data_IF_811619670154
#
_entry.id   IF_811619670154
#
_cell.length_a   1.000
_cell.length_b   1.000
_cell.length_c   1.000
_cell.angle_alpha   90.00
_cell.angle_beta   90.00
_cell.angle_gamma   90.00
#
_symmetry.space_group_name_H-M   'P 1'
#
loop_
_entity.id
_entity.type
_entity.pdbx_description
1 polymer ?
#
# COMPACT_ATOMS: atom_id res chain seq x y z
N UNK A 1 -34.48 39.89 49.92
CA UNK A 1 -34.17 41.50 49.99
C UNK A 1 -34.18 42.08 48.61
N UNK A 2 -34.94 42.48 48.09
CA UNK A 2 -35.05 43.79 47.06
C UNK A 2 -35.26 44.78 47.49
N UNK A 3 -34.68 45.81 46.39
CA UNK A 3 -34.82 46.07 45.42
C UNK A 3 -33.91 46.74 44.13
N UNK A 4 -34.09 46.35 43.14
CA UNK A 4 -35.08 46.98 41.75
C UNK A 4 -35.46 48.30 41.16
N UNK A 5 -35.18 48.28 40.45
CA UNK A 5 -36.35 49.45 39.28
C UNK A 5 -35.93 49.17 38.26
N UNK A 6 -36.88 49.30 37.20
CA UNK A 6 -37.42 48.84 35.56
C UNK A 6 -37.02 50.25 34.95
N UNK A 7 -36.86 49.89 33.72
CA UNK A 7 -36.45 51.35 32.81
C UNK A 7 -36.90 50.74 31.58
N UNK A 8 -38.43 50.00 31.00
CA UNK A 8 -38.95 49.84 29.69
C UNK A 8 -38.71 51.25 28.67
N UNK A 9 -38.04 50.61 27.27
CA UNK A 9 -38.50 51.17 26.10
C UNK A 9 -38.23 50.47 25.01
N UNK A 10 -39.09 49.51 24.68
CA UNK A 10 -39.89 49.88 23.12
C UNK A 10 -38.80 49.59 21.95
N UNK A 11 -38.83 48.34 20.79
CA UNK A 11 -39.18 48.63 19.54
C UNK A 11 -37.89 48.82 18.65
N UNK A 12 -37.35 47.74 17.78
CA UNK A 12 -37.17 47.97 16.46
C UNK A 12 -36.39 46.61 16.40
N UNK A 13 -37.45 45.72 15.51
CA UNK A 13 -37.36 44.41 14.98
C UNK A 13 -35.90 44.86 13.94
N UNK A 14 -35.28 43.73 13.73
CA UNK A 14 -33.73 43.02 13.22
C UNK A 14 -33.90 42.00 12.92
N UNK A 15 -34.15 41.92 11.68
CA UNK A 15 -34.76 40.44 10.79
C UNK A 15 -32.99 39.62 11.02
N UNK A 16 -33.18 38.44 11.94
CA UNK A 16 -32.21 37.90 12.09
C UNK A 16 -32.11 36.79 10.68
N UNK A 17 -30.74 37.35 9.71
CA UNK A 17 -30.77 35.72 8.74
C UNK A 17 -29.94 35.16 9.01
N UNK A 18 -30.87 33.89 9.22
CA UNK A 18 -30.61 32.56 9.83
C UNK A 18 -29.54 31.83 8.67
N UNK A 19 -28.52 31.77 9.30
CA UNK A 19 -27.29 31.07 8.37
C UNK A 19 -27.50 29.61 8.01
N UNK A 20 -28.00 29.72 6.50
CA UNK A 20 -28.18 28.09 6.59
C UNK A 20 -26.48 27.98 5.79
N UNK A 21 -26.09 26.67 6.60
CA UNK A 21 -24.79 25.78 6.01
C UNK A 21 -25.42 25.57 5.31
N UNK A 22 -24.97 25.64 3.69
CA UNK A 22 -25.27 24.75 2.76
C UNK A 22 -23.24 24.65 2.34
N UNK A 23 -23.29 23.10 2.77
CA UNK A 23 -21.97 22.51 2.50
C UNK A 23 -20.95 22.76 1.00
N UNK A 24 -19.86 23.54 1.22
CA UNK A 24 -19.28 23.47 -0.20
C UNK A 24 -18.25 22.28 -0.20
N UNK A 25 -18.91 21.46 -1.03
CA UNK A 25 -17.66 20.14 -1.72
C UNK A 25 -16.90 20.87 -2.89
N UNK A 26 -15.76 20.75 -2.50
CA UNK A 26 -14.99 21.27 -2.81
C UNK A 26 -14.53 20.33 -3.45
N UNK A 27 -14.71 20.09 -5.58
CA UNK A 27 -14.93 19.63 -6.64
C UNK A 27 -13.29 19.70 -6.53
N UNK A 28 -12.34 18.95 -6.39
CA UNK A 28 -11.01 18.38 -7.10
C UNK A 28 -11.07 18.31 -8.46
N UNK A 29 -10.47 19.04 -9.83
CA UNK A 29 -10.53 19.13 -10.91
C UNK A 29 -9.13 17.80 -11.00
N UNK A 30 -9.46 16.56 -11.09
CA UNK A 30 -8.41 15.79 -11.87
C UNK A 30 -8.37 16.14 -13.56
N UNK A 31 -6.89 16.30 -13.26
CA UNK A 31 -6.36 16.59 -14.51
C UNK A 31 -6.10 14.87 -15.02
N UNK A 32 -7.14 14.59 -15.65
CA UNK A 32 -6.62 13.50 -16.53
C UNK A 32 -6.46 13.66 -18.30
N UNK A 33 -4.78 13.42 -18.59
CA UNK A 33 -4.85 13.73 -19.88
C UNK A 33 -4.66 12.09 -20.84
N UNK A 34 -5.67 11.87 -21.13
CA UNK A 34 -5.43 11.05 -21.88
C UNK A 34 -4.93 11.51 -23.56
N UNK A 35 -3.46 11.44 -23.65
CA UNK A 35 -2.97 11.57 -25.35
C UNK A 35 -3.39 10.45 -26.38
N UNK A 36 -3.83 11.12 -27.33
CA UNK A 36 -4.49 9.94 -28.43
C UNK A 36 -3.56 9.00 -29.20
N UNK A 37 -3.95 8.04 -29.98
CA UNK A 37 -3.60 6.73 -30.19
C UNK A 37 -2.41 6.84 -31.04
N UNK A 38 -1.69 7.78 -31.53
CA UNK A 38 -0.60 7.29 -32.92
C UNK A 38 0.24 6.84 -32.64
N UNK A 39 0.53 6.39 -31.32
CA UNK A 39 2.21 5.58 -31.55
C UNK A 39 1.45 4.38 -30.75
N UNK A 40 -0.02 3.86 -30.55
CA UNK A 40 -0.18 2.53 -30.06
C UNK A 40 -0.63 1.00 -30.60
N UNK A 41 0.18 1.66 -31.95
CA UNK A 41 0.33 -0.08 -33.21
C UNK A 41 1.63 -0.82 -33.06
N UNK A 42 1.98 -1.50 -31.95
CA UNK A 42 2.65 -3.29 -32.33
C UNK A 42 3.05 -3.42 -31.21
N UNK A 43 1.88 -4.20 -29.88
CA UNK A 43 2.68 -5.40 -29.09
C UNK A 43 2.09 -6.20 -30.21
N UNK A 44 2.79 -7.46 -29.98
CA UNK A 44 2.28 -8.53 -30.54
C UNK A 44 1.63 -9.41 -29.94
N UNK A 45 0.46 -10.40 -30.53
CA UNK A 45 -0.67 -10.74 -29.63
C UNK A 45 -0.16 -11.85 -29.19
N UNK A 46 0.94 -12.38 -28.95
CA UNK A 46 1.93 -13.17 -28.25
C UNK A 46 2.10 -12.97 -26.45
N UNK A 47 2.29 -11.69 -26.56
CA UNK A 47 2.30 -10.89 -25.19
C UNK A 47 1.11 -10.71 -24.47
N UNK A 48 -0.02 -10.47 -25.45
CA UNK A 48 -1.50 -10.39 -24.27
C UNK A 48 -1.82 -11.67 -23.81
N UNK A 49 -2.04 -12.94 -24.98
CA UNK A 49 -1.82 -14.40 -24.45
C UNK A 49 -1.15 -14.70 -23.22
N UNK A 50 0.29 -14.29 -23.23
CA UNK A 50 0.53 -14.51 -21.60
C UNK A 50 0.58 -13.59 -20.73
N UNK A 51 -0.13 -12.76 -20.55
CA UNK A 51 -0.69 -11.04 -19.91
C UNK A 51 -1.76 -11.78 -18.74
N UNK A 52 -2.51 -12.56 -20.17
CA UNK A 52 -4.15 -12.81 -20.06
C UNK A 52 -3.86 -14.89 -18.75
N UNK A 53 -2.68 -15.22 -18.86
CA UNK A 53 -2.35 -16.26 -18.08
C UNK A 53 -1.97 -15.85 -16.92
N UNK A 54 -1.39 -14.65 -16.78
CA UNK A 54 -0.72 -14.15 -15.27
C UNK A 54 -1.43 -12.86 -14.89
N UNK A 55 -2.21 -12.87 -14.12
CA UNK A 55 -3.31 -11.28 -13.93
C UNK A 55 -2.19 -10.05 -13.67
N UNK A 56 -1.37 -9.61 -14.53
CA UNK A 56 -0.60 -8.25 -13.77
C UNK A 56 0.28 -8.80 -13.07
N UNK A 57 0.72 -9.94 -12.21
CA UNK A 57 1.87 -10.00 -11.34
C UNK A 57 2.77 -11.36 -11.18
N UNK A 58 3.44 -11.09 -10.68
CA UNK A 58 4.97 -12.29 -10.30
C UNK A 58 5.05 -12.49 -9.15
N UNK A 59 4.86 -14.12 -8.52
CA UNK A 59 5.19 -14.75 -7.39
C UNK A 59 6.74 -15.17 -7.22
N UNK A 60 6.71 -14.91 -6.33
CA UNK A 60 8.34 -15.10 -5.69
C UNK A 60 8.04 -15.90 -4.23
N UNK A 61 8.48 -17.39 -4.27
CA UNK A 61 8.22 -18.15 -3.08
C UNK A 61 9.68 -17.78 -1.95
N UNK A 62 8.82 -17.42 -1.01
CA UNK A 62 10.05 -17.00 0.36
C UNK A 62 10.77 -18.41 1.23
N UNK A 63 8.70 -18.75 1.12
CA UNK A 63 9.38 -19.92 2.35
C UNK A 63 7.99 -21.14 1.77
N UNK A 64 8.51 -22.30 1.93
CA UNK A 64 7.82 -23.59 1.02
C UNK A 64 7.10 -24.33 2.54
N UNK A 65 7.75 -23.84 3.90
CA UNK A 65 7.12 -25.06 4.82
C UNK A 65 7.09 -26.39 4.76
N UNK A 66 8.14 -26.81 3.81
CA UNK A 66 8.34 -28.42 3.35
C UNK A 66 9.52 -28.48 4.21
N UNK A 67 9.74 -29.21 5.01
CA UNK A 67 10.71 -29.48 6.03
C UNK A 67 10.34 -31.32 5.98
N UNK A 68 11.70 -31.32 5.76
CA UNK A 68 12.13 -33.01 5.88
C UNK A 68 12.01 -33.91 7.54
N UNK A 69 11.89 -32.86 8.59
CA UNK A 69 12.44 -33.40 9.96
C UNK A 69 11.81 -32.19 10.66
N UNK A 70 11.21 -32.52 11.89
CA UNK A 70 10.99 -31.52 13.43
C UNK A 70 12.37 -30.59 13.47
N UNK A 71 13.52 -31.23 13.50
CA UNK A 71 14.57 -30.98 13.74
C UNK A 71 15.16 -29.65 12.70
N UNK A 72 14.98 -30.18 11.32
CA UNK A 72 15.32 -29.08 10.15
C UNK A 72 14.10 -27.43 10.56
N UNK A 73 12.88 -28.06 10.85
CA UNK A 73 11.85 -27.11 11.39
C UNK A 73 12.17 -26.20 12.22
N UNK A 74 12.52 -27.05 13.43
CA UNK A 74 12.60 -26.19 14.70
C UNK A 74 14.20 -25.04 14.51
N UNK A 75 15.05 -25.69 13.72
CA UNK A 75 16.49 -25.24 13.24
C UNK A 75 16.32 -23.77 12.68
N UNK A 76 15.43 -23.87 11.47
CA UNK A 76 14.97 -22.93 10.64
C UNK A 76 14.36 -21.74 11.92
N UNK A 77 13.16 -22.19 12.18
CA UNK A 77 12.04 -21.41 12.89
C UNK A 77 11.87 -21.57 14.77
N UNK A 78 12.47 -20.44 15.07
CA UNK A 78 12.83 -20.20 16.74
C UNK A 78 11.64 -19.43 17.83
N UNK A 79 10.67 -20.21 18.42
CA UNK A 79 9.84 -20.18 18.97
C UNK A 79 10.84 -18.65 20.02
N UNK A 80 9.58 -18.13 20.32
CA UNK A 80 10.16 -16.77 21.15
C UNK A 80 8.68 -16.89 22.36
N UNK A 81 8.71 -16.17 23.37
CA UNK A 81 7.99 -15.94 24.83
C UNK A 81 7.52 -17.40 25.07
N UNK A 82 6.21 -17.38 24.99
CA UNK A 82 6.01 -18.76 25.34
C UNK A 82 5.14 -19.57 24.82
N UNK A 83 5.94 -19.61 23.60
CA UNK A 83 5.36 -20.54 21.80
C UNK A 83 5.96 -21.70 22.59
N UNK A 84 5.55 -22.88 21.75
CA UNK A 84 5.71 -24.16 21.17
C UNK A 84 6.55 -24.20 20.47
N UNK A 85 8.27 -24.91 20.58
CA UNK A 85 8.19 -25.35 18.83
C UNK A 85 7.52 -26.16 17.87
N UNK A 86 7.30 -25.17 16.47
CA UNK A 86 6.79 -25.80 15.63
C UNK A 86 7.49 -27.67 15.44
N UNK A 87 6.48 -28.08 14.03
CA UNK A 87 6.41 -29.45 13.53
C UNK A 87 6.29 -29.36 12.36
N UNK A 88 7.00 -30.60 12.01
CA UNK A 88 6.57 -31.02 10.46
C UNK A 88 5.49 -31.62 10.43
N UNK A 89 4.42 -31.45 9.62
CA UNK A 89 3.03 -31.80 9.20
C UNK A 89 3.33 -32.11 7.73
N UNK A 90 1.97 -33.18 7.43
CA UNK A 90 1.31 -32.98 6.27
C UNK A 90 -0.34 -33.16 6.07
N UNK A 91 -1.03 -32.61 5.65
CA UNK A 91 -2.57 -32.50 5.26
C UNK A 91 -2.15 -32.91 3.79
N UNK A 92 -3.58 -33.44 3.51
CA UNK A 92 -3.77 -34.13 1.91
C UNK A 92 -2.46 -34.39 1.25
N UNK A 93 -1.14 -34.86 1.71
CA UNK A 93 -0.46 -35.23 0.83
C UNK A 93 0.81 -33.93 0.56
N UNK A 94 -0.10 -32.86 1.20
CA UNK A 94 0.80 -31.47 1.11
C UNK A 94 1.62 -30.88 2.54
N UNK A 95 3.50 -31.14 2.56
CA UNK A 95 4.00 -30.76 3.72
C UNK A 95 3.52 -29.69 4.12
N UNK A 96 3.96 -29.21 5.45
CA UNK A 96 3.69 -28.45 6.30
C UNK A 96 3.93 -28.30 7.73
N UNK A 97 3.90 -26.89 8.19
CA UNK A 97 4.79 -26.35 9.25
C UNK A 97 3.59 -26.49 10.03
N UNK A 98 3.60 -27.03 11.10
CA UNK A 98 2.32 -27.00 12.75
C UNK A 98 2.63 -26.19 13.52
N UNK A 99 1.68 -25.31 13.78
CA UNK A 99 1.92 -24.50 15.29
C UNK A 99 0.82 -24.51 15.84
N UNK A 100 1.31 -25.27 17.21
CA UNK A 100 0.34 -25.14 18.07
C UNK A 100 -0.06 -23.94 18.65
N UNK A 101 -1.62 -23.40 19.52
CA UNK A 101 -1.42 -22.75 19.84
C UNK A 101 -2.61 -22.93 21.24
N UNK A 102 -2.03 -23.25 22.45
CA UNK A 102 -2.45 -23.77 23.22
C UNK A 102 -3.34 -22.88 24.12
N UNK A 103 -4.19 -21.70 23.56
CA UNK A 103 -4.42 -20.48 24.08
C UNK A 103 -5.81 -21.06 25.32
N UNK A 104 -6.34 -21.86 25.41
CA UNK A 104 -7.10 -22.64 26.51
C UNK A 104 -6.42 -23.39 27.44
N UNK A 105 -4.96 -23.86 26.85
CA UNK A 105 -4.00 -24.74 28.29
C UNK A 105 -3.37 -24.03 28.96
N UNK A 106 -2.89 -22.64 28.14
CA UNK A 106 -2.10 -21.49 28.37
C UNK A 106 -2.45 -20.45 28.48
N UNK A 107 -3.43 -20.07 29.43
CA UNK A 107 -4.22 -18.69 29.70
C UNK A 107 -3.82 -17.47 29.90
N UNK A 108 -2.09 -17.66 30.12
CA UNK A 108 -0.93 -16.52 30.03
C UNK A 108 -0.44 -16.50 28.71
N UNK A 109 -0.54 -17.46 27.69
CA UNK A 109 0.01 -17.03 26.13
C UNK A 109 -1.24 -16.23 25.57
N UNK A 110 -0.26 -14.95 25.19
CA UNK A 110 -1.25 -13.73 24.56
C UNK A 110 -0.75 -14.45 22.91
N UNK A 111 0.11 -14.36 22.94
CA UNK A 111 0.21 -14.96 21.03
C UNK A 111 1.24 -16.35 20.81
N UNK A 112 1.18 -16.90 19.81
CA UNK A 112 2.63 -18.07 19.54
C UNK A 112 3.23 -16.81 18.33
N UNK A 113 4.54 -16.71 18.72
CA UNK A 113 5.44 -16.43 17.97
C UNK A 113 6.69 -17.30 17.38
N UNK A 114 6.84 -16.98 16.28
CA UNK A 114 8.15 -17.70 15.46
C UNK A 114 8.40 -16.76 14.52
N UNK A 115 10.06 -17.14 15.08
CA UNK A 115 10.93 -16.10 14.34
C UNK A 115 12.21 -16.97 13.23
N UNK A 116 12.39 -16.12 12.36
CA UNK A 116 13.01 -17.06 11.22
C UNK A 116 14.34 -16.27 10.94
N UNK A 117 16.03 -16.02 11.10
CA UNK A 117 16.67 -15.66 10.43
C UNK A 117 16.65 -15.76 8.89
N UNK A 118 16.78 -14.07 8.26
CA UNK A 118 16.95 -14.27 6.42
C UNK A 118 17.66 -13.44 6.08
N UNK A 119 17.95 -13.58 5.13
CA UNK A 119 18.65 -12.50 4.11
C UNK A 119 17.58 -11.84 2.67
N UNK A 120 17.27 -11.08 2.52
CA UNK A 120 15.97 -10.87 1.53
C UNK A 120 16.28 -9.96 1.45
N UNK A 121 16.00 -9.05 0.31
CA UNK A 121 15.70 -7.82 -0.69
C UNK A 121 14.11 -8.11 -1.15
N UNK A 122 13.44 -7.51 -0.27
CA UNK A 122 11.95 -7.36 -0.14
C UNK A 122 11.44 -6.06 -1.11
N UNK A 123 12.34 -5.12 -1.51
CA UNK A 123 12.64 -4.06 -1.91
C UNK A 123 10.95 -3.60 -3.25
N UNK A 124 11.41 -4.75 -4.10
CA UNK A 124 10.60 -4.24 -5.22
C UNK A 124 9.51 -5.47 -4.94
N UNK A 125 8.49 -5.98 -3.69
CA UNK A 125 7.48 -6.31 -3.58
C UNK A 125 6.29 -5.54 -3.09
N UNK A 126 5.00 -5.56 -4.12
CA UNK A 126 4.10 -4.93 -2.96
C UNK A 126 3.27 -5.59 -2.33
N UNK A 127 3.33 -7.14 -2.65
CA UNK A 127 2.16 -7.96 -0.93
C UNK A 127 3.36 -8.69 -0.44
N UNK A 128 2.37 -9.94 0.44
CA UNK A 128 2.79 -11.01 0.64
C UNK A 128 1.96 -11.90 0.74
N UNK A 129 2.08 -13.08 0.91
CA UNK A 129 1.01 -13.91 0.53
C UNK A 129 1.41 -15.12 1.67
N UNK A 130 0.63 -15.29 2.60
CA UNK A 130 0.76 -16.41 3.76
C UNK A 130 -0.32 -17.20 3.82
N UNK A 131 0.41 -18.20 2.95
CA UNK A 131 -1.00 -19.95 2.79
C UNK A 131 -1.16 -20.43 3.92
N UNK A 132 -2.09 -20.48 4.69
CA UNK A 132 -2.23 -21.29 5.73
C UNK A 132 -3.82 -21.74 6.35
N UNK A 133 -3.69 -22.90 7.00
CA UNK A 133 -5.44 -23.10 7.80
C UNK A 133 -5.15 -22.87 9.29
N UNK A 134 -5.89 -22.57 10.25
CA UNK A 134 -6.58 -22.97 11.52
C UNK A 134 -7.37 -23.76 11.53
N UNK A 135 -7.25 -25.01 12.79
CA UNK A 135 -8.28 -25.76 12.52
C UNK A 135 -9.69 -25.10 13.41
N UNK A 136 -9.41 -24.15 13.91
CA UNK A 136 -10.24 -23.39 15.31
C UNK A 136 -10.19 -22.17 15.25
N UNK A 137 -10.42 -21.27 14.15
CA UNK A 137 -9.92 -20.29 13.68
C UNK A 137 -10.22 -19.36 14.85
N UNK A 138 -11.84 -19.36 15.29
CA UNK A 138 -12.19 -18.50 16.50
C UNK A 138 -10.96 -18.51 17.93
N UNK A 139 -9.96 -19.28 17.92
CA UNK A 139 -8.88 -19.12 18.97
C UNK A 139 -8.00 -18.10 18.43
N UNK A 140 -7.94 -17.65 17.22
CA UNK A 140 -7.11 -16.68 16.87
C UNK A 140 -7.58 -15.40 16.72
N UNK A 141 -7.56 -14.07 17.24
CA UNK A 141 -7.80 -12.86 17.24
C UNK A 141 -7.48 -12.44 15.75
N UNK A 142 -6.25 -12.26 15.39
CA UNK A 142 -5.18 -11.58 13.86
C UNK A 142 -3.95 -12.30 13.90
N UNK A 143 -3.83 -12.65 12.64
CA UNK A 143 -2.25 -13.05 12.38
C UNK A 143 -1.38 -11.78 12.00
N UNK A 144 -0.21 -11.61 12.48
CA UNK A 144 0.92 -10.67 12.40
C UNK A 144 2.21 -11.55 11.20
N UNK A 145 2.36 -11.28 10.72
CA UNK A 145 3.55 -11.22 9.78
C UNK A 145 4.44 -9.71 9.81
N UNK A 146 5.89 -10.01 10.01
CA UNK A 146 6.84 -8.85 10.82
C UNK A 146 7.85 -9.22 9.94
N UNK A 147 8.39 -8.37 9.01
CA UNK A 147 10.11 -8.43 8.21
C UNK A 147 10.87 -7.66 9.48
N UNK A 148 11.85 -7.54 9.87
CA UNK A 148 12.90 -7.24 10.49
C UNK A 148 13.83 -6.76 9.55
N UNK A 149 14.35 -6.06 9.52
CA UNK A 149 15.25 -4.71 9.08
C UNK A 149 16.30 -4.32 9.90
N UNK A 150 17.60 -4.54 9.93
CA UNK A 150 18.35 -3.38 11.04
C UNK A 150 17.54 -3.62 12.70
N UNK A 151 17.14 -2.49 13.35
CA UNK A 151 16.66 -1.87 14.04
C UNK A 151 15.48 -1.74 14.24
N UNK A 152 14.44 -2.25 13.01
CA UNK A 152 13.30 -2.31 13.33
C UNK A 152 12.83 -2.95 12.71
N UNK A 153 11.10 -2.95 12.72
CA UNK A 153 10.76 -4.24 11.60
C UNK A 153 9.14 -3.00 10.98
N UNK A 154 9.21 -4.20 10.29
CA UNK A 154 7.65 -4.02 9.60
C UNK A 154 6.89 -4.88 9.70
N UNK A 155 5.29 -4.14 10.02
CA UNK A 155 4.39 -4.76 10.51
C UNK A 155 3.23 -4.91 10.25
N UNK A 156 2.86 -6.33 9.20
CA UNK A 156 1.42 -6.07 9.04
C UNK A 156 0.12 -7.14 9.79
N UNK A 157 -0.87 -7.16 9.92
CA UNK A 157 -1.58 -7.94 9.82
C UNK A 157 -3.19 -8.40 9.19
N UNK A 158 -3.44 -9.36 8.86
CA UNK A 158 -4.24 -10.43 9.11
C UNK A 158 -5.46 -10.62 9.95
N UNK A 159 -6.58 -11.26 9.55
CA UNK A 159 -7.62 -11.97 9.96
C UNK A 159 -7.54 -13.04 9.50
N UNK A 160 -7.98 -14.29 9.93
CA UNK A 160 -8.38 -15.65 9.72
C UNK A 160 -10.13 -15.66 9.27
N UNK A 161 -10.88 -15.61 8.59
CA UNK A 161 -12.29 -15.65 8.18
C UNK A 161 -12.49 -17.15 8.33
N UNK A 162 -11.71 -18.42 7.76
CA UNK A 162 -12.34 -19.72 7.69
C UNK A 162 -11.40 -20.65 7.96
N UNK A 163 -12.05 -21.93 8.79
CA UNK A 163 -11.06 -22.95 8.75
C UNK A 163 -10.45 -23.44 8.17
N UNK A 164 -10.61 -23.49 6.86
CA UNK A 164 -9.91 -23.95 5.41
C UNK A 164 -8.90 -23.36 4.80
N UNK A 165 -7.93 -24.39 4.14
CA UNK A 165 -7.13 -23.93 4.01
C UNK A 165 -7.11 -22.30 2.94
N UNK A 166 -6.45 -21.11 3.01
CA UNK A 166 -6.38 -19.52 2.45
C UNK A 166 -5.32 -19.00 2.25
N UNK A 167 -5.58 -17.81 1.60
CA UNK A 167 -4.26 -17.23 1.65
C UNK A 167 -4.93 -15.77 2.37
N UNK A 168 -3.90 -15.74 3.49
CA UNK A 168 -3.88 -14.21 4.12
C UNK A 168 -2.84 -13.28 3.20
N UNK A 169 -3.63 -12.18 2.29
CA UNK A 169 -2.48 -10.68 1.57
C UNK A 169 -2.17 -10.13 2.19
N UNK A 170 -0.79 -9.46 2.48
CA UNK A 170 -0.49 -8.40 3.15
C UNK A 170 0.05 -7.43 2.26
N UNK A 171 -0.78 -6.53 1.95
CA UNK A 171 -0.34 -5.54 0.79
C UNK A 171 1.10 -4.54 1.75
N UNK A 172 2.07 -4.55 0.95
CA UNK A 172 3.36 -3.76 1.95
C UNK A 172 2.61 -2.14 2.63
N UNK A 173 1.43 -1.66 1.52
CA UNK A 173 1.16 -0.49 1.40
C UNK A 173 0.38 -0.41 3.09
N UNK A 174 0.26 -1.76 3.80
CA UNK A 174 -0.79 -1.86 4.90
C UNK A 174 0.40 -1.77 6.07
N UNK A 175 1.67 -2.22 5.66
CA UNK A 175 2.91 -2.31 6.89
C UNK A 175 2.96 -1.22 7.74
N UNK A 176 3.02 -1.43 9.26
CA UNK A 176 3.43 0.26 9.64
C UNK A 176 4.76 -0.56 10.30
N UNK A 177 5.52 0.98 10.46
CA UNK A 177 6.90 0.68 11.16
C UNK A 177 7.07 1.16 12.88
N UNK A 178 7.83 -0.22 13.09
CA UNK A 178 8.22 -0.27 14.73
C UNK A 178 9.63 -0.25 14.66
N UNK A 179 10.11 0.99 15.65
CA UNK A 179 11.64 1.11 15.41
C UNK A 179 12.25 1.89 14.21
N UNK A 180 13.21 1.30 13.84
CA UNK A 180 13.68 2.12 12.79
C UNK A 180 14.79 1.15 11.64
N UNK A 181 13.77 0.47 10.74
CA UNK A 181 14.28 -0.33 9.86
C UNK A 181 15.07 0.10 9.03
N UNK A 182 15.92 -0.54 8.68
CA UNK A 182 17.33 -0.28 7.13
C UNK A 182 16.68 -0.05 6.22
N UNK A 183 15.45 -0.68 5.61
CA UNK A 183 14.87 -0.76 4.58
C UNK A 183 14.31 -2.24 4.02
N UNK A 184 13.79 -2.27 3.01
CA UNK A 184 12.94 -2.95 2.80
C UNK A 184 13.69 -4.27 1.90
N UNK A 185 15.18 -3.95 1.55
CA UNK A 185 16.37 -4.32 0.34
C UNK A 185 17.32 -4.89 1.74
N UNK A 186 17.11 -4.82 2.90
CA UNK A 186 17.95 -5.41 4.00
C UNK A 186 17.17 -6.02 5.12
N UNK A 187 16.00 -7.19 4.77
CA UNK A 187 14.95 -7.65 5.45
C UNK A 187 16.07 -9.49 5.84
N UNK A 188 16.20 -9.33 7.14
CA UNK A 188 17.63 -10.48 7.93
C UNK A 188 16.32 -10.89 9.13
N UNK A 189 15.22 -11.10 9.08
CA UNK A 189 14.47 -11.70 9.74
C UNK A 189 12.54 -12.00 9.63
N UNK A 190 12.35 -13.02 9.38
CA UNK A 190 10.96 -12.83 9.55
C UNK A 190 10.01 -13.29 10.77
N UNK A 191 9.02 -12.66 11.51
CA UNK A 191 8.20 -13.72 12.78
C UNK A 191 6.64 -13.46 12.20
N UNK A 192 6.30 -14.77 12.13
CA UNK A 192 4.91 -15.17 11.88
C UNK A 192 4.43 -15.17 13.50
N UNK A 193 3.40 -14.27 14.32
CA UNK A 193 2.39 -14.25 15.15
C UNK A 193 0.98 -14.76 14.97
N UNK A 194 0.55 -15.38 15.69
CA UNK A 194 -0.54 -15.83 15.99
C UNK A 194 -1.20 -15.40 17.39
N UNK A 195 -2.19 -13.83 17.35
CA UNK A 195 -2.78 -13.37 18.24
C UNK A 195 -3.73 -14.38 19.08
N UNK A 196 -3.95 -14.49 20.45
CA UNK A 196 -5.43 -14.97 21.04
C UNK A 196 -6.45 -14.13 20.70
N UNK A 197 -7.58 -15.08 20.62
CA UNK A 197 -8.96 -14.81 19.92
C UNK A 197 -9.88 -15.42 21.29
N UNK A 198 -10.43 -15.98 21.15
CA UNK A 198 -11.13 -17.31 22.19
C UNK A 198 -10.26 -17.94 22.95
N UNK A 199 -11.05 -18.55 24.18
CA UNK A 199 -10.37 -19.48 24.96
C UNK A 199 -10.34 -20.59 24.57
N UNK A 200 -10.01 -21.20 23.26
CA UNK A 200 -9.84 -22.38 22.83
C UNK A 200 -8.26 -22.82 22.04
N UNK A 201 -7.86 -23.87 22.52
CA UNK A 201 -6.81 -24.62 22.31
C UNK A 201 -6.94 -24.89 20.12
N UNK A 202 -6.11 -24.60 19.49
CA UNK A 202 -5.86 -25.02 18.11
C UNK A 202 -4.67 -25.39 17.27
N UNK A 203 -4.92 -25.29 16.36
CA UNK A 203 -3.73 -26.15 15.65
C UNK A 203 -3.07 -25.02 13.96
N UNK A 204 -2.57 -24.22 13.90
CA UNK A 204 -2.06 -23.32 12.51
C UNK A 204 -1.05 -24.25 11.68
N UNK A 205 -1.20 -24.34 10.53
CA UNK A 205 -0.63 -24.91 9.51
C UNK A 205 -0.30 -23.91 8.47
N UNK A 206 1.20 -23.34 8.12
CA UNK A 206 1.77 -22.87 7.57
C UNK A 206 1.69 -23.98 5.56
N UNK A 207 1.76 -23.07 4.90
CA UNK A 207 1.74 -24.19 3.39
C UNK A 207 2.89 -23.21 2.68
N UNK A 208 2.91 -21.70 2.70
CA UNK A 208 3.77 -21.25 1.60
C UNK A 208 3.47 -19.61 1.94
N UNK A 209 4.84 -19.21 2.11
CA UNK A 209 5.09 -17.47 2.18
C UNK A 209 5.84 -17.10 1.05
N UNK A 210 4.94 -16.09 0.19
CA UNK A 210 5.27 -15.54 -1.26
C UNK A 210 5.04 -14.23 -1.28
N UNK A 211 6.16 -13.55 -1.79
CA UNK A 211 6.13 -11.86 -2.34
C UNK A 211 5.87 -12.15 -3.97
N UNK A 212 4.71 -10.80 -4.25
CA UNK A 212 4.16 -10.67 -4.87
C UNK A 212 4.65 -8.73 -5.50
N UNK A 213 4.63 -8.77 -7.01
CA UNK A 213 5.19 -8.05 -7.41
C UNK A 213 4.06 -8.10 -8.57
N UNK A 214 3.91 -6.58 -9.02
CA UNK A 214 3.02 -6.00 -9.79
C UNK A 214 3.24 -5.20 -10.87
N UNK A 215 2.58 -5.50 -11.97
CA UNK A 215 3.00 -4.79 -12.97
C UNK A 215 2.96 -2.99 -12.90
N UNK A 216 1.91 -2.47 -11.82
CA UNK A 216 1.58 -1.14 -11.56
C UNK A 216 2.40 -0.62 -10.06
N UNK A 217 3.56 0.40 -9.93
CA UNK A 217 4.16 0.72 -9.52
C UNK A 217 3.24 1.87 -8.51
N UNK A 218 3.40 2.68 -7.24
CA UNK A 218 2.99 3.62 -6.73
C UNK A 218 4.34 4.20 -5.76
N UNK A 219 4.74 5.20 -6.51
CA UNK A 219 5.80 5.86 -5.77
C UNK A 219 5.21 6.69 -4.05
N UNK A 220 5.92 7.05 -3.67
CA UNK A 220 5.80 7.50 -2.08
C UNK A 220 6.69 8.12 -1.61
N UNK A 221 6.44 8.98 -0.73
CA UNK A 221 7.19 9.63 0.19
C UNK A 221 7.96 8.74 1.36
N UNK A 222 9.19 8.57 1.37
CA UNK A 222 10.11 7.60 2.33
C UNK A 222 9.95 8.09 3.85
N UNK A 223 8.98 7.51 4.80
CA UNK A 223 9.81 7.68 6.11
C UNK A 223 10.80 8.50 6.81
N UNK A 224 11.90 7.53 6.20
CA UNK A 224 13.14 8.54 6.07
C UNK A 224 13.69 9.42 5.91
N UNK A 225 12.93 9.84 4.87
CA UNK A 225 13.46 11.24 4.01
C UNK A 225 12.78 11.92 4.61
N UNK A 226 11.36 12.29 4.95
CA UNK A 226 10.03 13.00 5.21
C UNK A 226 9.07 12.77 6.41
N UNK A 227 9.84 12.07 6.99
CA UNK A 227 8.61 11.23 8.34
C UNK A 227 8.43 12.68 9.05
N UNK A 228 8.89 13.64 8.86
CA UNK A 228 9.42 15.05 9.79
C UNK A 228 8.04 16.26 9.24
N UNK A 229 8.34 16.04 7.77
CA UNK A 229 7.46 17.27 6.99
C UNK A 229 6.05 17.12 6.96
N UNK A 230 5.61 18.13 7.12
CA UNK A 230 3.84 18.44 7.39
C UNK A 230 3.07 18.08 6.39
N UNK A 231 3.49 17.84 5.15
CA UNK A 231 2.70 16.86 4.12
C UNK A 231 2.66 15.90 4.20
N UNK A 232 3.98 15.12 5.03
CA UNK A 232 3.89 13.43 4.85
C UNK A 232 2.97 12.45 4.93
N UNK A 233 2.21 12.98 5.99
CA UNK A 233 0.88 12.34 6.13
C UNK A 233 -0.13 12.02 5.03
N UNK A 234 -0.38 13.02 4.64
CA UNK A 234 -1.76 13.10 3.56
C UNK A 234 -0.90 12.72 2.09
N UNK A 235 0.63 13.19 1.65
CA UNK A 235 0.67 12.06 0.64
C UNK A 235 0.91 10.63 0.95
N UNK A 236 1.03 9.85 2.18
CA UNK A 236 0.78 8.54 2.44
C UNK A 236 -0.20 8.22 2.30
N UNK A 237 -1.38 9.04 3.33
CA UNK A 237 -2.72 8.36 2.94
C UNK A 237 -3.23 8.29 1.52
N UNK A 238 -2.67 9.87 0.55
CA UNK A 238 -3.11 9.53 -0.69
C UNK A 238 -2.96 8.56 -1.86
N UNK A 239 -2.10 7.82 -1.30
CA UNK A 239 -1.18 7.22 -1.94
C UNK A 239 -1.86 5.44 -1.95
N UNK A 240 -2.01 5.79 -0.06
CA UNK A 240 -2.65 4.56 0.18
C UNK A 240 -4.30 4.10 -0.38
N UNK A 241 -4.83 5.22 -0.55
CA UNK A 241 -6.12 5.17 -1.13
C UNK A 241 -6.23 4.72 -2.67
N UNK A 242 -5.04 5.08 -3.27
CA UNK A 242 -4.54 4.46 -4.93
C UNK A 242 -4.56 3.49 -5.06
N UNK A 243 -3.99 2.29 -3.61
CA UNK A 243 -3.68 1.53 -3.74
C UNK A 243 -4.82 0.53 -3.25
N UNK A 244 -5.86 0.99 -2.60
CA UNK A 244 -6.95 0.15 -2.05
C UNK A 244 -7.60 0.64 -3.44
N UNK A 245 -7.99 1.52 -4.09
CA UNK A 245 -8.32 1.43 -5.43
C UNK A 245 -7.81 0.38 -6.59
N UNK A 246 -6.65 0.07 -6.36
CA UNK A 246 -6.00 -0.87 -7.34
C UNK A 246 -6.29 -2.23 -6.99
N UNK A 247 -6.37 -2.66 -5.61
CA UNK A 247 -6.69 -4.03 -4.88
C UNK A 247 -8.20 -4.34 -5.10
N UNK A 248 -9.36 -3.24 -4.81
CA UNK A 248 -10.65 -3.64 -5.48
C UNK A 248 -11.29 -3.84 -6.55
N UNK A 249 -9.74 -3.49 -7.63
CA UNK A 249 -10.20 -3.54 -9.04
C UNK A 249 -9.08 -4.82 -9.79
N UNK A 250 -8.82 -5.71 -8.40
CA UNK A 250 -8.14 -6.98 -8.83
C UNK A 250 -6.52 -6.51 -9.08
N UNK A 251 -6.00 -5.53 -9.15
CA UNK A 251 -4.77 -4.82 -9.64
C UNK A 251 -3.76 -5.07 -8.95
N UNK A 252 -3.64 -4.96 -7.63
CA UNK A 252 -2.67 -4.34 -6.75
C UNK A 252 -1.73 -3.63 -7.16
N UNK A 253 -0.58 -3.30 -6.43
CA UNK A 253 0.41 -2.53 -6.79
C UNK A 253 1.80 -2.35 -5.74
N UNK A 254 2.83 -2.29 -6.54
CA UNK A 254 4.06 -2.43 -5.91
C UNK A 254 3.73 -0.81 -5.38
N UNK A 255 4.26 -0.75 -3.57
CA UNK A 255 4.53 0.34 -3.33
C UNK A 255 6.06 0.63 -2.96
N UNK A 256 6.81 1.70 -3.77
CA UNK A 256 7.64 2.24 -4.06
C UNK A 256 8.24 3.18 -2.97
N UNK A 257 9.35 3.38 -1.98
CA UNK A 257 9.52 4.82 -1.36
C UNK A 257 10.51 4.93 -2.31
N UNK A 258 10.56 6.31 -2.41
CA UNK A 258 11.36 7.36 -3.56
C UNK A 258 12.83 7.55 -2.94
N UNK A 259 13.45 6.89 -1.49
CA UNK A 259 15.00 6.69 -1.27
C UNK A 259 15.23 4.97 -1.49
N UNK A 260 14.23 4.20 -2.06
CA UNK A 260 14.25 2.99 -2.60
C UNK A 260 14.32 2.65 -4.33
N UNK A 261 14.29 3.72 -4.90
CA UNK A 261 14.02 3.49 -6.07
C UNK A 261 14.97 4.29 -6.92
N UNK A 262 15.26 3.23 -7.73
CA UNK A 262 16.41 3.56 -9.08
C UNK A 262 15.96 3.20 -10.63
N UNK A 263 16.56 3.52 -11.71
CA UNK A 263 15.93 3.66 -12.89
C UNK A 263 15.75 2.25 -13.10
N UNK A 264 16.46 0.41 -12.60
CA UNK A 264 15.85 -0.43 -12.95
C UNK A 264 14.62 -0.82 -12.40
N UNK A 265 14.65 -0.59 -11.20
CA UNK A 265 13.44 -0.94 -10.29
C UNK A 265 12.31 0.14 -11.27
N UNK A 266 12.51 1.27 -11.14
CA UNK A 266 10.96 1.93 -11.95
C UNK A 266 10.70 1.40 -13.02
N UNK A 267 12.10 1.12 -14.57
CA UNK A 267 11.48 0.61 -15.49
C UNK A 267 11.21 -0.57 -15.46
N UNK A 268 11.38 -1.06 -14.44
CA UNK A 268 10.54 -2.86 -14.05
C UNK A 268 9.14 -2.64 -14.57
N UNK A 269 8.65 -1.49 -14.65
CA UNK A 269 6.76 -1.56 -14.26
C UNK A 269 6.56 -0.65 -15.74
N UNK A 270 5.50 -1.03 -16.36
CA UNK A 270 4.63 -0.77 -17.51
C UNK A 270 4.54 0.77 -16.92
N UNK A 271 3.48 0.42 -15.93
CA UNK A 271 2.94 1.65 -14.86
C UNK A 271 3.25 2.76 -13.85
N UNK A 272 3.78 3.81 -14.01
CA UNK A 272 4.12 4.20 -12.80
C UNK A 272 3.03 5.39 -11.87
N UNK A 273 2.74 5.61 -10.89
CA UNK A 273 1.93 6.45 -9.81
C UNK A 273 2.31 7.23 -9.65
N UNK A 274 2.26 8.44 -9.38
CA UNK A 274 2.19 9.23 -8.50
C UNK A 274 1.47 10.24 -7.79
N UNK A 275 0.76 9.58 -6.91
CA UNK A 275 -0.78 10.18 -6.47
C UNK A 275 -0.59 11.57 -5.77
N UNK A 276 0.48 12.27 -4.83
CA UNK A 276 0.70 12.95 -4.43
C UNK A 276 2.03 12.80 -3.20
N UNK A 277 3.13 13.47 -4.39
CA UNK A 277 4.61 13.57 -3.65
C UNK A 277 4.97 15.00 -3.77
N UNK A 278 4.78 15.54 -2.74
CA UNK A 278 5.10 17.01 -3.15
C UNK A 278 6.99 17.26 -2.59
N UNK A 279 7.63 16.35 -2.64
CA UNK A 279 8.87 16.46 -1.58
C UNK A 279 9.77 15.57 -3.20
N UNK A 280 8.93 15.22 -4.07
CA UNK A 280 9.86 14.90 -5.73
C UNK A 280 11.41 15.75 -5.45
N UNK A 281 12.97 15.29 -5.51
CA UNK A 281 13.61 16.42 -5.81
C UNK A 281 14.32 16.25 -7.18
N UNK A 282 15.10 16.70 -7.15
CA UNK A 282 15.90 16.17 -9.49
C UNK A 282 16.24 15.42 -9.35
N UNK A 283 16.91 14.28 -8.22
CA UNK A 283 17.06 13.10 -8.22
C UNK A 283 15.88 11.93 -8.43
N UNK A 284 14.84 11.93 -8.05
CA UNK A 284 13.97 11.19 -8.03
C UNK A 284 13.42 11.34 -9.43
N UNK A 285 13.46 12.43 -9.69
CA UNK A 285 12.55 13.45 -11.19
C UNK A 285 13.63 13.05 -11.99
N UNK A 286 14.75 12.69 -11.95
CA UNK A 286 15.07 12.45 -13.14
C UNK A 286 15.68 10.82 -12.98
N UNK A 287 15.66 9.61 -12.18
CA UNK A 287 15.13 8.37 -12.20
C UNK A 287 13.39 8.30 -12.73
N UNK A 288 12.32 9.15 -12.44
CA UNK A 288 11.05 8.77 -13.31
C UNK A 288 11.16 8.74 -14.75
N UNK A 289 11.87 9.70 -15.09
CA UNK A 289 12.39 10.18 -16.35
C UNK A 289 12.73 9.44 -16.85
N UNK A 290 13.75 8.77 -16.67
CA UNK A 290 14.45 7.74 -17.14
C UNK A 290 13.74 6.47 -17.14
N UNK A 291 12.91 6.52 -16.53
CA UNK A 291 11.90 4.97 -16.71
C UNK A 291 10.82 5.35 -17.89
N UNK A 292 10.46 6.73 -17.50
CA UNK A 292 9.85 6.85 -18.54
C UNK A 292 10.14 7.03 -20.55
N UNK A 293 11.22 7.33 -20.35
CA UNK A 293 12.19 7.08 -21.71
C UNK A 293 12.26 5.92 -22.54
N UNK A 294 12.33 5.08 -21.17
CA UNK A 294 12.91 3.91 -21.66
C UNK A 294 11.48 2.76 -21.40
N UNK A 295 10.47 3.57 -21.93
CA UNK A 295 8.89 2.96 -22.09
C UNK A 295 7.89 3.26 -21.14
N UNK A 296 8.13 3.45 -19.57
CA UNK A 296 6.91 3.29 -18.74
C UNK A 296 6.07 4.78 -18.63
N UNK A 297 5.09 4.01 -18.55
CA UNK A 297 3.95 5.52 -18.48
C UNK A 297 4.10 5.71 -16.72
N UNK A 298 4.05 7.23 -16.82
CA UNK A 298 3.50 8.02 -15.28
C UNK A 298 2.39 8.68 -15.65
N UNK A 299 1.97 8.26 -14.11
CA UNK A 299 0.98 9.40 -14.07
C UNK A 299 1.01 10.08 -12.62
N UNK A 300 0.82 11.43 -12.62
CA UNK A 300 0.72 12.12 -12.13
C UNK A 300 -0.22 13.11 -11.56
N UNK A 301 -0.64 12.73 -10.24
CA UNK A 301 -1.77 13.67 -9.81
C UNK A 301 -1.33 14.86 -8.34
N UNK A 302 -2.26 16.00 -9.16
CA UNK A 302 -1.70 17.56 -8.44
C UNK A 302 -0.58 17.65 -8.42
N UNK A 303 0.32 17.59 -8.62
CA UNK A 303 1.99 18.28 -8.72
C UNK A 303 2.68 17.22 -9.98
N UNK A 304 3.16 17.39 -10.72
CA UNK A 304 4.53 17.39 -11.70
C UNK A 304 5.25 18.06 -11.91
N UNK A 305 6.58 17.49 -11.21
CA UNK A 305 8.08 18.69 -11.65
C UNK A 305 8.12 19.00 -13.06
N UNK A 306 8.49 20.01 -13.32
CA UNK A 306 9.16 20.65 -14.41
C UNK A 306 9.48 20.04 -15.14
N UNK A 307 10.73 18.81 -14.57
CA UNK A 307 11.45 18.29 -16.24
C UNK A 307 10.60 17.34 -16.51
N UNK A 308 9.65 16.61 -15.91
CA UNK A 308 8.28 15.83 -16.67
C UNK A 308 7.47 16.59 -17.18
N UNK A 309 7.38 17.72 -17.05
CA UNK A 309 6.70 18.69 -18.05
C UNK A 309 6.59 18.99 -19.09
N UNK A 310 8.48 19.43 -19.35
CA UNK A 310 8.97 19.84 -20.72
C UNK A 310 9.15 18.48 -21.43
N UNK A 311 9.17 17.32 -20.69
CA UNK A 311 9.80 16.25 -21.36
C UNK A 311 8.76 15.82 -22.31
N UNK A 312 6.99 16.33 -21.45
CA UNK A 312 5.78 15.94 -22.26
C UNK A 312 5.63 17.21 -22.99
N UNK A 313 6.36 18.02 -23.28
CA UNK A 313 6.16 19.33 -24.55
C UNK A 313 5.32 20.32 -23.47
N UNK A 314 5.03 20.15 -22.41
CA UNK A 314 4.29 21.12 -21.40
C UNK A 314 4.95 22.03 -20.62
N UNK A 315 4.60 23.37 -20.76
CA UNK A 315 4.96 24.57 -20.22
C UNK A 315 4.40 24.72 -19.56
N UNK A 316 4.69 25.38 -18.22
CA UNK A 316 4.60 27.02 -17.24
C UNK A 316 3.46 26.50 -16.58
N UNK A 317 2.90 25.59 -16.50
CA UNK A 317 1.43 25.24 -15.37
C UNK A 317 1.58 25.99 -14.14
N UNK A 318 0.86 26.86 -14.13
CA UNK A 318 -0.06 28.10 -13.25
C UNK A 318 -0.97 27.54 -12.36
N UNK A 319 -1.06 27.21 -11.11
CA UNK A 319 -2.13 26.75 -10.13
C UNK A 319 -2.67 28.10 -9.85
N UNK A 320 -4.41 28.18 -10.58
CA UNK A 320 -4.81 28.98 -10.64
C UNK A 320 -5.84 29.08 -9.61
N UNK A 321 -6.27 29.46 -8.65
CA UNK A 321 -7.75 29.83 -7.62
C UNK A 321 -8.61 30.10 -8.00
N UNK A 322 -9.89 29.37 -8.22
CA UNK A 322 -10.97 29.92 -8.22
C UNK A 322 -11.50 31.13 -7.29
N UNK A 323 -11.81 32.23 -7.77
CA UNK A 323 -12.32 33.57 -7.56
C UNK A 323 -13.59 34.18 -7.13
N UNK A 324 -13.82 33.24 -8.67
CA UNK A 324 -16.00 33.37 -8.41
C UNK A 324 -16.22 31.96 -8.96
N UNK A 325 -17.07 31.96 -8.37
CA UNK A 325 -18.39 30.68 -9.19
C UNK A 325 -18.42 30.82 -10.44
N UNK A 326 -18.10 30.19 -10.84
CA UNK A 326 -18.28 29.65 -12.38
C UNK A 326 -17.12 29.80 -13.00
N UNK A 327 -15.87 30.52 -12.42
CA UNK A 327 -14.41 30.70 -13.57
C UNK A 327 -13.79 29.54 -13.95
N UNK A 328 -14.05 28.40 -13.61
CA UNK A 328 -13.78 27.75 -14.18
C UNK A 328 -14.54 26.47 -14.88
N UNK A 329 -16.17 27.29 -15.49
CA UNK A 329 -17.12 26.32 -15.73
C UNK A 329 -16.96 26.05 -17.40
N UNK A 330 -16.21 26.37 -18.03
CA UNK A 330 -15.30 25.63 -19.65
C UNK A 330 -13.96 26.07 -19.77
N UNK A 331 -13.44 25.32 -20.42
CA UNK A 331 -12.18 25.23 -20.89
C UNK A 331 -12.47 24.92 -22.15
N UNK A 332 -11.91 26.31 -23.17
CA UNK A 332 -12.12 26.31 -24.68
C UNK A 332 -10.28 26.76 -24.68
N UNK A 333 -10.32 25.37 -25.70
CA UNK A 333 -8.63 25.62 -26.57
C UNK A 333 -9.01 26.87 -27.49
N UNK A 334 -7.63 27.38 -27.57
CA UNK A 334 -7.55 28.63 -28.45
C UNK A 334 -7.35 28.19 -30.07
N UNK A 335 -8.15 28.34 -31.32
CA UNK A 335 -8.44 27.76 -32.10
C UNK A 335 -6.98 28.07 -33.20
N UNK A 336 -6.60 29.59 -32.70
CA UNK A 336 -4.99 30.11 -33.29
C UNK A 336 -4.10 29.95 -32.96
N UNK A 337 -3.73 29.18 -31.70
CA UNK A 337 -2.69 28.48 -31.34
C UNK A 337 -2.62 27.26 -31.66
N UNK A 338 -3.24 26.37 -32.06
CA UNK A 338 -3.90 25.09 -32.10
C UNK A 338 -4.74 24.64 -33.43
N UNK A 339 -4.56 25.46 -34.86
CA UNK A 339 -5.24 24.70 -35.84
C UNK A 339 -6.27 23.83 -36.35
N UNK A 340 -6.03 22.06 -35.68
CA UNK A 340 -5.86 21.07 -35.79
C UNK A 340 -6.99 20.13 -34.60
N UNK A 341 -7.64 20.78 -33.83
CA UNK A 341 -8.13 20.43 -32.66
C UNK A 341 -9.55 20.05 -33.26
N UNK A 342 -9.68 18.94 -32.77
CA UNK A 342 -11.59 18.53 -32.90
C UNK A 342 -12.35 19.59 -32.54
N UNK A 343 -13.58 19.98 -33.29
CA UNK A 343 -14.80 21.20 -32.59
C UNK A 343 -14.94 20.66 -31.94
#
# INVERSE_FOLDING_TARGET
MIPNRIGDRSGLGSVVPVLRRRGATARAAILLLLLTPAAWTARPAAAEEAAQASGGFRDEVIETFAYAADAEAQAAWKPDERSQPVRRAETDGTPCLEIRLPFAADTQQARSVHDRAVRLDLSSAGAFLLELAVDRPEAVGSVSLYFRSGEGWYAGSGRIAESRRSVLRFPKSQFRTEGTPAGWNQVDGIRIAFWRGRDVDATARLFSLTARRHEIAIVVPSPKLHGTKSEFRTAQETARRMAEFLEALGLGADWLEDDAVDEGVLAAHPLILVPYHPFLDEQATEVLLSAMRKGSKGFFFYQVPNAILEYLGLGGARYTAQREDGEFAEIRFEQSALPDLPQ
#
